data_IF_661542959777
#
_entry.id   IF_661542959777
#
_cell.length_a   1.000
_cell.length_b   1.000
_cell.length_c   1.000
_cell.angle_alpha   90.00
_cell.angle_beta   90.00
_cell.angle_gamma   90.00
#
_symmetry.space_group_name_H-M   'P 1'
#
loop_
_entity.id
_entity.type
_entity.pdbx_description
1 polymer ?
#
# COMPACT_ATOMS: atom_id res chain seq x y z
N UNK A 1 -9.91 23.53 18.38
CA UNK A 1 -9.06 22.89 17.77
C UNK A 1 -10.07 22.10 16.95
N UNK A 2 -9.52 21.99 15.52
CA UNK A 2 -10.29 21.28 14.63
C UNK A 2 -10.10 19.90 14.72
N UNK A 3 -11.37 19.24 15.45
CA UNK A 3 -11.66 17.65 15.64
C UNK A 3 -11.22 16.55 14.21
N UNK A 4 -10.13 16.60 14.15
CA UNK A 4 -9.44 15.64 12.97
C UNK A 4 -10.36 14.63 13.08
N UNK A 5 -11.57 14.18 12.03
CA UNK A 5 -12.47 13.12 11.87
C UNK A 5 -11.69 11.81 11.64
N UNK A 6 -11.84 10.80 12.51
CA UNK A 6 -11.30 9.51 12.31
C UNK A 6 -11.54 8.99 10.78
N UNK A 7 -10.01 8.47 10.48
CA UNK A 7 -10.31 8.60 8.92
C UNK A 7 -11.04 7.31 8.72
N UNK A 8 -12.01 7.00 7.91
CA UNK A 8 -12.72 6.42 7.35
C UNK A 8 -12.34 4.58 6.73
N UNK A 9 -12.69 3.53 7.63
CA UNK A 9 -11.96 2.42 7.39
C UNK A 9 -11.86 2.39 5.72
N UNK A 10 -12.81 2.57 5.08
CA UNK A 10 -13.15 2.83 3.53
C UNK A 10 -11.98 3.62 2.90
N UNK A 11 -11.34 4.35 3.39
CA UNK A 11 -10.78 5.56 3.13
C UNK A 11 -9.35 5.40 3.18
N UNK A 12 -9.48 4.18 4.45
CA UNK A 12 -7.74 4.31 4.70
C UNK A 12 -7.03 2.66 3.49
N UNK A 13 -8.41 1.85 3.56
CA UNK A 13 -8.16 0.90 2.69
C UNK A 13 -8.06 1.43 1.22
N UNK A 14 -8.98 2.24 0.66
CA UNK A 14 -8.58 2.44 -0.79
C UNK A 14 -6.89 3.50 -1.13
N UNK A 15 -6.57 4.17 0.24
CA UNK A 15 -5.42 4.53 0.36
C UNK A 15 -4.09 3.61 0.06
N UNK A 16 -4.41 2.15 1.19
CA UNK A 16 -3.29 1.28 1.12
C UNK A 16 -3.38 0.46 -0.52
N UNK A 17 -4.04 0.92 -1.17
CA UNK A 17 -4.17 0.09 -2.38
C UNK A 17 -3.58 0.88 -3.39
N UNK A 18 -3.65 2.24 -3.38
CA UNK A 18 -3.10 2.90 -4.16
C UNK A 18 -1.69 2.62 -4.03
N UNK A 19 -1.39 2.98 -2.62
CA UNK A 19 -0.18 2.86 -2.15
C UNK A 19 0.78 1.63 -2.45
N UNK A 20 0.16 0.70 -2.53
CA UNK A 20 0.41 -0.93 -3.27
C UNK A 20 0.64 -0.75 -4.81
N UNK A 21 -0.14 -0.01 -5.41
CA UNK A 21 0.14 0.10 -6.75
C UNK A 21 1.36 0.65 -7.37
N UNK A 22 1.43 2.11 -6.44
CA UNK A 22 2.62 3.44 -6.70
C UNK A 22 3.70 1.97 -6.63
N UNK A 23 3.89 1.82 -5.59
CA UNK A 23 5.15 0.74 -5.03
C UNK A 23 5.42 -0.35 -6.20
N UNK A 24 4.68 -0.71 -6.33
CA UNK A 24 4.59 -1.90 -7.40
C UNK A 24 5.60 -1.58 -8.69
N UNK A 25 4.80 -0.63 -9.36
CA UNK A 25 5.00 0.69 -10.12
C UNK A 25 6.56 0.80 -10.67
N UNK A 26 7.18 1.52 -9.09
CA UNK A 26 8.38 1.77 -8.74
C UNK A 26 8.91 0.70 -8.83
N UNK A 27 9.36 -0.57 -7.69
CA UNK A 27 9.69 -1.48 -8.33
C UNK A 27 10.05 -2.21 -9.31
N UNK A 28 8.65 -2.45 -10.44
CA UNK A 28 9.56 -2.55 -11.55
C UNK A 28 10.51 -1.81 -12.55
N UNK A 29 10.05 -0.18 -12.26
CA UNK A 29 11.31 1.00 -12.61
C UNK A 29 12.87 0.47 -11.87
N UNK A 30 12.69 0.16 -10.58
CA UNK A 30 14.34 -0.08 -9.98
C UNK A 30 14.75 -1.11 -10.57
N UNK A 31 13.88 -2.12 -11.22
CA UNK A 31 14.60 -3.18 -11.69
C UNK A 31 14.76 -3.17 -12.92
N UNK A 32 13.75 -2.65 -13.88
CA UNK A 32 14.70 -2.19 -15.01
C UNK A 32 16.13 -1.54 -14.94
N UNK A 33 16.14 -0.38 -14.50
CA UNK A 33 17.26 0.29 -14.21
C UNK A 33 18.36 -0.49 -13.05
N UNK A 34 18.38 -1.86 -13.35
CA UNK A 34 19.64 -2.86 -12.19
C UNK A 34 19.44 -2.51 -10.72
N UNK A 35 18.67 -1.58 -10.46
CA UNK A 35 18.56 -1.71 -8.48
C UNK A 35 17.80 -2.40 -7.88
N UNK A 36 18.47 -4.10 -8.18
CA UNK A 36 17.46 -5.43 -8.02
C UNK A 36 17.04 -4.92 -6.26
N UNK A 37 18.00 -4.55 -5.32
CA UNK A 37 17.65 -5.10 -3.67
C UNK A 37 16.89 -4.03 -3.69
N UNK A 38 16.81 -2.58 -4.38
CA UNK A 38 15.79 -1.73 -3.75
C UNK A 38 14.57 -1.58 -4.59
N UNK A 39 14.49 -3.09 -5.61
CA UNK A 39 13.11 -3.27 -6.02
C UNK A 39 12.66 -4.28 -5.21
N UNK A 40 13.23 -5.03 -4.34
CA UNK A 40 12.76 -5.99 -3.77
C UNK A 40 11.93 -5.00 -2.56
N UNK A 41 13.14 -4.45 -1.88
CA UNK A 41 12.61 -3.44 -1.18
C UNK A 41 11.15 -3.07 -1.19
N UNK A 42 11.02 -2.21 -2.18
CA UNK A 42 10.02 -1.60 -2.74
C UNK A 42 8.98 -2.30 -2.90
N UNK A 43 8.81 -3.25 -3.49
CA UNK A 43 8.45 -4.83 -4.05
C UNK A 43 7.87 -5.15 -2.17
N UNK A 44 8.43 -5.10 -1.34
CA UNK A 44 8.18 -5.97 0.11
C UNK A 44 7.05 -4.99 1.11
N UNK A 45 7.12 -3.27 0.94
CA UNK A 45 6.67 -2.89 0.89
C UNK A 45 5.42 -2.68 0.18
N UNK A 46 4.89 -2.89 -1.25
CA UNK A 46 3.78 -3.12 -1.99
C UNK A 46 3.08 -4.47 -1.40
N UNK A 47 3.18 -5.32 -1.28
CA UNK A 47 2.59 -6.18 -0.26
C UNK A 47 2.54 -6.28 1.05
N UNK A 48 3.15 -5.92 1.87
CA UNK A 48 2.66 -5.33 3.28
C UNK A 48 1.19 -4.15 2.86
N UNK A 49 1.50 -3.00 2.40
CA UNK A 49 0.37 -2.28 2.03
C UNK A 49 -1.29 -3.22 1.23
N UNK A 50 -1.50 -4.31 0.48
CA UNK A 50 -2.10 -5.01 0.02
C UNK A 50 -2.52 -6.11 1.09
N UNK A 51 -1.75 -6.15 1.55
CA UNK A 51 -1.89 -7.38 3.22
C UNK A 51 -2.53 -6.26 3.90
N UNK A 52 -2.70 -5.40 4.32
CA UNK A 52 -3.02 -4.68 5.49
C UNK A 52 -4.90 -3.86 4.52
N UNK A 53 -4.58 -3.83 3.22
CA UNK A 53 -6.23 -3.22 2.69
C UNK A 53 -7.07 -4.58 2.97
N UNK A 54 -6.29 -5.74 2.46
CA UNK A 54 -6.90 -6.84 2.31
C UNK A 54 -7.70 -7.46 4.01
N UNK A 55 -6.71 -7.13 4.90
CA UNK A 55 -7.47 -7.11 6.36
C UNK A 55 -8.32 -6.12 6.37
N UNK A 56 -8.45 -4.56 6.38
CA UNK A 56 -9.18 -3.99 6.29
C UNK A 56 -10.94 -4.58 5.60
N UNK A 57 -10.65 -4.73 4.59
CA UNK A 57 -11.76 -4.80 3.55
C UNK A 57 -12.26 -6.34 4.37
N UNK A 58 -12.11 -7.23 4.52
CA UNK A 58 -12.28 -8.45 5.56
C UNK A 58 -12.90 -8.03 7.16
N UNK A 59 -12.46 -6.83 7.41
CA UNK A 59 -12.56 -6.87 8.57
C UNK A 59 -14.22 -5.82 8.16
N UNK A 60 -14.12 -4.72 7.62
CA UNK A 60 -15.30 -3.92 7.42
C UNK A 60 -16.76 -4.98 6.97
N UNK A 61 -16.55 -6.18 6.57
CA UNK A 61 -17.63 -7.04 5.98
C UNK A 61 -17.92 -7.81 7.07
N UNK A 62 -17.52 -7.62 8.08
CA UNK A 62 -18.32 -8.62 9.71
C UNK A 62 -19.07 -7.41 10.23
#
# INVERSE_FOLDING_TARGET
>A
MKQRKKPSVSRLTKGLWRQAYDAEEKAAKLRELGFDRYANSVGAAARAFSDAAIFLEAKASQ
#
